data_IF_324995386359
#
_entry.id   IF_324995386359
#
_cell.length_a   1.000
_cell.length_b   1.000
_cell.length_c   1.000
_cell.angle_alpha   90.00
_cell.angle_beta   90.00
_cell.angle_gamma   90.00
#
_symmetry.space_group_name_H-M   'P 1'
#
loop_
_entity.id
_entity.type
_entity.pdbx_description
1 polymer ?
#
# COMPACT_ATOMS: atom_id res chain seq x y z
N UNK A 1 11.37 -6.05 1.78
CA UNK A 1 11.29 -6.78 0.80
C UNK A 1 10.71 -5.93 -0.07
N UNK A 2 11.11 -4.77 -1.18
CA UNK A 2 10.82 -4.39 -2.29
C UNK A 2 9.50 -5.46 -3.32
N UNK A 3 8.46 -5.55 -3.05
CA UNK A 3 7.99 -6.49 -3.57
C UNK A 3 7.54 -5.65 -5.16
N UNK A 4 7.78 -6.44 -6.05
CA UNK A 4 7.81 -5.80 -7.58
C UNK A 4 6.63 -4.99 -7.61
N UNK A 5 6.69 -3.52 -9.04
CA UNK A 5 5.55 -3.05 -9.13
C UNK A 5 4.31 -4.31 -9.83
N UNK A 6 3.52 -4.17 -9.05
CA UNK A 6 2.04 -4.67 -9.51
C UNK A 6 1.38 -4.37 -10.68
N UNK A 7 1.84 -4.13 -12.00
CA UNK A 7 1.73 -3.83 -13.08
C UNK A 7 -0.12 -4.50 -13.60
N UNK A 8 -1.26 -4.26 -12.78
CA UNK A 8 -2.43 -4.41 -13.54
C UNK A 8 -2.64 -4.31 -14.80
N UNK A 9 -2.56 -4.94 -16.14
CA UNK A 9 -1.89 -4.74 -17.49
C UNK A 9 -3.38 -4.16 -17.62
N UNK A 10 -3.95 -2.64 -18.13
CA UNK A 10 -5.24 -2.45 -18.06
C UNK A 10 -5.72 -1.53 -16.90
N UNK A 11 -5.13 -1.35 -15.79
CA UNK A 11 -5.71 -0.70 -15.27
C UNK A 11 -5.88 0.53 -15.46
N UNK A 12 -6.94 1.40 -15.13
CA UNK A 12 -7.71 3.10 -15.71
C UNK A 12 -6.46 3.77 -15.07
N UNK A 13 -5.95 3.77 -14.11
CA UNK A 13 -5.05 4.41 -13.19
C UNK A 13 -3.67 4.81 -13.57
N UNK A 14 -3.31 4.06 -14.29
CA UNK A 14 -2.25 3.92 -15.13
C UNK A 14 -1.20 3.05 -13.92
N UNK A 15 0.36 3.86 -14.03
CA UNK A 15 1.50 2.73 -13.29
C UNK A 15 1.37 3.24 -12.21
N UNK A 16 1.80 2.25 -11.47
CA UNK A 16 1.21 1.90 -9.77
C UNK A 16 2.63 0.96 -8.56
N UNK A 17 2.45 1.39 -7.97
CA UNK A 17 3.80 1.29 -7.01
C UNK A 17 2.88 0.52 -5.99
N UNK A 18 2.71 -1.23 -5.69
CA UNK A 18 2.32 -1.56 -4.35
C UNK A 18 2.94 -2.29 -3.45
N UNK A 19 3.00 -1.61 -2.38
CA UNK A 19 4.35 -1.86 -1.04
C UNK A 19 3.27 -1.93 0.01
N UNK A 20 3.94 -2.35 1.07
CA UNK A 20 3.07 -2.53 2.50
C UNK A 20 2.78 -1.80 3.45
N UNK A 21 1.95 -0.97 3.70
CA UNK A 21 1.72 -0.22 4.56
C UNK A 21 2.23 -0.69 6.14
N UNK A 22 3.16 -0.60 6.76
CA UNK A 22 3.19 -1.47 8.55
C UNK A 22 2.25 -0.22 9.11
N UNK A 23 1.29 -0.32 10.40
CA UNK A 23 0.95 0.00 10.93
C UNK A 23 0.87 -0.09 12.37
N UNK A 24 1.76 -0.09 13.38
CA UNK A 24 1.77 0.00 14.27
C UNK A 24 0.87 0.11 15.30
N UNK A 25 -0.05 -0.97 16.31
CA UNK A 25 -1.51 -0.40 16.91
C UNK A 25 -0.92 -0.05 18.30
N UNK A 26 -0.80 2.20 18.67
CA UNK A 26 -0.87 2.30 20.18
C UNK A 26 -0.74 1.29 21.33
N UNK A 27 0.30 1.44 22.02
CA UNK A 27 0.55 0.60 22.96
C UNK A 27 -1.07 0.52 24.39
N UNK A 28 -2.11 -0.25 24.03
CA UNK A 28 -2.63 -0.36 25.33
C UNK A 28 -1.90 -0.83 26.02
N UNK A 29 -1.58 -0.65 27.49
CA UNK A 29 -1.43 -0.99 29.01
C UNK A 29 0.52 -1.61 28.60
N UNK A 30 1.20 -0.74 28.22
CA UNK A 30 2.53 -1.66 28.06
C UNK A 30 3.43 -2.70 27.47
N UNK A 31 2.29 -3.09 26.54
CA UNK A 31 2.98 -4.11 25.48
C UNK A 31 2.79 -3.25 24.32
N UNK A 32 3.87 -3.72 23.59
CA UNK A 32 4.00 -3.34 22.09
C UNK A 32 3.09 -4.26 21.31
N UNK A 33 1.87 -2.84 20.85
CA UNK A 33 1.07 -3.69 20.42
C UNK A 33 1.32 -4.57 18.80
N UNK A 34 0.25 -5.23 18.40
CA UNK A 34 0.48 -5.93 17.12
C UNK A 34 0.70 -4.66 16.10
N UNK A 35 1.35 -5.51 15.23
CA UNK A 35 1.58 -4.41 13.64
C UNK A 35 0.39 -5.05 12.93
N UNK A 36 -0.77 -4.55 12.30
CA UNK A 36 -1.51 -4.20 11.29
C UNK A 36 -0.57 -3.95 10.08
N UNK A 37 -0.82 -4.96 8.97
CA UNK A 37 -0.39 -4.66 7.51
C UNK A 37 -1.74 -4.42 6.26
N UNK A 38 -1.05 -3.42 5.15
CA UNK A 38 -2.26 -2.71 4.58
C UNK A 38 -1.28 -2.88 3.13
N UNK A 39 -2.15 -3.77 2.30
CA UNK A 39 -1.63 -3.41 1.16
C UNK A 39 -1.93 -2.30 0.53
N UNK A 40 -0.81 -1.27 0.16
CA UNK A 40 -0.87 0.13 -0.20
C UNK A 40 -0.44 0.45 -1.29
N UNK A 41 -1.44 0.86 -2.37
CA UNK A 41 -1.48 1.40 -3.72
C UNK A 41 -1.00 2.41 -3.72
N UNK A 42 0.04 2.40 -4.51
CA UNK A 42 0.69 4.16 -4.92
C UNK A 42 0.81 4.56 -6.57
N UNK A 43 -0.08 5.36 -7.51
CA UNK A 43 0.05 5.94 -8.19
C UNK A 43 1.16 6.00 -8.76
N UNK A 44 1.83 6.17 -9.75
CA UNK A 44 3.39 6.84 -10.11
C UNK A 44 3.77 7.93 -9.70
N UNK A 45 2.64 8.80 -9.98
CA UNK A 45 2.79 10.49 -9.88
C UNK A 45 2.83 10.83 -8.25
N UNK A 46 2.31 10.10 -7.47
CA UNK A 46 2.44 10.04 -5.88
C UNK A 46 4.05 9.58 -5.95
N UNK A 47 4.43 8.65 -6.42
CA UNK A 47 5.66 8.39 -5.94
C UNK A 47 7.08 8.75 -6.43
N UNK A 48 6.98 9.45 -7.80
CA UNK A 48 7.91 10.53 -8.17
C UNK A 48 8.01 11.83 -7.22
N UNK A 49 6.76 12.36 -6.96
CA UNK A 49 6.65 13.67 -6.07
C UNK A 49 7.09 13.48 -4.96
N UNK A 50 6.86 11.84 -3.95
CA UNK A 50 7.10 12.04 -2.56
C UNK A 50 7.94 11.09 -2.34
N UNK A 51 8.73 10.19 -3.16
CA UNK A 51 10.07 9.54 -3.17
C UNK A 51 9.73 8.82 -1.70
N UNK A 52 8.79 7.77 -1.60
CA UNK A 52 8.62 6.81 -0.53
C UNK A 52 9.90 6.24 -0.59
N UNK A 53 10.27 5.97 0.92
CA UNK A 53 11.73 5.43 1.20
C UNK A 53 10.75 4.48 2.61
N UNK A 54 11.73 2.86 2.07
CA UNK A 54 11.30 1.65 3.52
C UNK A 54 12.00 2.46 4.47
N UNK A 55 10.97 2.30 5.54
CA UNK A 55 11.00 2.72 7.04
C UNK A 55 10.55 3.92 7.16
N UNK A 56 10.65 5.03 6.14
CA UNK A 56 10.03 6.18 6.08
C UNK A 56 8.78 6.16 7.17
N UNK A 57 8.43 7.14 8.10
CA UNK A 57 6.69 7.34 8.71
C UNK A 57 6.26 8.27 7.32
N UNK A 58 5.24 7.58 7.32
CA UNK A 58 4.32 8.38 6.01
C UNK A 58 2.72 8.48 6.68
N UNK A 59 2.23 10.04 6.10
CA UNK A 59 0.84 9.89 6.53
C UNK A 59 0.08 9.59 5.34
N UNK A 60 -1.14 9.03 5.02
CA UNK A 60 -1.36 8.75 3.48
C UNK A 60 -2.90 8.97 3.90
N UNK A 61 -3.61 9.43 2.61
CA UNK A 61 -4.66 9.45 2.27
C UNK A 61 -5.10 8.81 0.74
N UNK A 62 -6.36 8.28 1.14
CA UNK A 62 -6.25 7.75 -0.14
C UNK A 62 -8.01 6.65 0.21
N UNK A 63 -8.30 5.89 -0.99
CA UNK A 63 -9.90 5.22 -0.69
C UNK A 63 -9.26 3.56 -0.66
N UNK A 64 -10.15 2.83 -0.06
CA UNK A 64 -10.15 1.44 0.30
C UNK A 64 -10.95 0.68 -1.10
N UNK A 65 -10.15 0.06 -1.67
CA UNK A 65 -10.27 -0.48 -2.91
C UNK A 65 -10.45 -2.31 -2.69
N UNK A 66 -11.26 -3.15 -3.41
CA UNK A 66 -11.10 -4.01 -3.57
C UNK A 66 -10.71 -4.68 -4.90
N UNK A 67 -9.32 -5.13 -5.25
CA UNK A 67 -9.30 -5.60 -6.63
C UNK A 67 -9.33 -7.19 -6.63
N UNK A 68 -9.70 -7.32 -7.65
CA UNK A 68 -9.56 -8.66 -8.15
C UNK A 68 -8.37 -9.44 -8.50
N UNK A 69 -7.72 -10.26 -8.09
CA UNK A 69 -6.48 -10.90 -8.56
C UNK A 69 -6.84 -12.35 -8.91
N UNK A 70 -5.55 -12.76 -9.70
CA UNK A 70 -5.25 -14.21 -10.19
C UNK A 70 -4.31 -14.52 -9.35
N UNK A 71 -4.05 -15.69 -8.88
CA UNK A 71 -2.58 -16.01 -8.12
C UNK A 71 -2.44 -16.62 -9.09
N UNK A 72 -0.97 -17.40 -9.30
CA UNK A 72 -0.54 -18.42 -10.13
C UNK A 72 -1.24 -19.65 -10.59
N UNK A 73 -2.10 -20.42 -9.59
CA UNK A 73 -2.74 -20.89 -10.36
C UNK A 73 -4.07 -20.67 -10.68
N UNK A 74 -4.39 -19.68 -10.86
CA UNK A 74 -5.70 -19.15 -11.98
C UNK A 74 -7.11 -18.88 -10.57
N UNK A 75 -6.45 -18.93 -9.37
CA UNK A 75 -7.55 -19.07 -8.42
C UNK A 75 -7.93 -16.99 -8.23
N UNK A 76 -9.43 -16.87 -8.50
CA UNK A 76 -9.87 -15.53 -8.44
C UNK A 76 -9.28 -15.03 -6.82
N UNK A 77 -8.74 -14.12 -6.56
CA UNK A 77 -8.87 -13.34 -5.37
C UNK A 77 -9.24 -12.18 -5.29
N UNK A 78 -10.40 -11.71 -4.40
CA UNK A 78 -10.28 -10.24 -4.11
C UNK A 78 -9.35 -9.95 -2.97
N UNK A 79 -8.48 -8.83 -3.63
CA UNK A 79 -7.63 -8.25 -2.57
C UNK A 79 -8.16 -6.80 -1.97
N UNK A 80 -8.21 -6.15 -0.67
CA UNK A 80 -8.24 -5.12 -0.22
C UNK A 80 -6.93 -4.19 -0.52
N UNK A 81 -7.34 -3.15 -1.03
CA UNK A 81 -6.25 -2.19 -1.31
C UNK A 81 -6.45 -0.59 -0.61
N UNK A 82 -5.28 -0.15 -0.21
CA UNK A 82 -5.60 1.72 -0.21
C UNK A 82 -4.82 1.88 -1.08
N UNK A 83 -5.89 2.85 -2.10
CA UNK A 83 -5.12 3.58 -3.09
C UNK A 83 -4.96 5.01 -2.74
N UNK A 84 -3.71 5.05 -2.95
CA UNK A 84 -3.32 6.54 -1.89
C UNK A 84 -3.71 7.75 -3.41
N UNK A 85 -4.38 8.14 -2.46
CA UNK A 85 -4.78 10.40 -3.35
C UNK A 85 -3.27 11.03 -2.88
N UNK A 86 -3.07 10.85 -1.66
CA UNK A 86 -1.93 11.80 -1.10
C UNK A 86 -1.33 11.11 -0.51
N UNK A 87 0.16 11.18 -0.04
CA UNK A 87 1.03 10.68 0.52
C UNK A 87 1.89 11.76 0.98
N UNK A 88 2.46 11.99 2.31
CA UNK A 88 3.30 12.96 3.29
C UNK A 88 4.19 12.11 3.93
N UNK A 89 5.65 11.91 3.32
CA UNK A 89 6.38 11.69 5.12
C UNK A 89 6.25 12.66 6.34
N UNK A 90 6.65 11.48 6.65
CA UNK A 90 6.69 12.31 8.73
C UNK A 90 8.23 12.35 8.85
N UNK A 91 8.59 13.41 9.83
CA UNK A 91 9.96 13.53 10.15
C UNK A 91 10.39 12.41 11.43
#
# INVERSE_FOLDING_TARGET
MISSPLFPRGSPLGPILACTLSIPRPCTAGRWGKTDHLPLALPLSIVEKSRPERGLWIRVWGSLCTWTEYDQDGVRQGRLYLLADRLHPLP
#
